data_IF_982380425528
#
_entry.id   IF_982380425528
#
_cell.length_a   1.000
_cell.length_b   1.000
_cell.length_c   1.000
_cell.angle_alpha   90.00
_cell.angle_beta   90.00
_cell.angle_gamma   90.00
#
_symmetry.space_group_name_H-M   'P 1'
#
loop_
_entity.id
_entity.type
_entity.pdbx_description
1 polymer ?
#
# COMPACT_ATOMS: atom_id res chain seq x y z
N UNK A 1 17.89 39.23 58.37
CA UNK A 1 18.36 37.76 58.90
C UNK A 1 17.91 36.45 57.70
N UNK A 2 18.69 36.14 56.59
CA UNK A 2 18.53 34.76 56.00
C UNK A 2 17.89 33.62 56.65
N UNK A 3 16.70 33.67 56.14
CA UNK A 3 15.50 32.59 56.56
C UNK A 3 16.31 31.80 55.76
N UNK A 4 16.70 30.28 56.76
CA UNK A 4 17.24 28.96 55.86
C UNK A 4 16.31 28.50 55.85
N UNK A 5 15.44 28.64 56.18
CA UNK A 5 13.52 27.76 54.98
C UNK A 5 13.17 28.21 53.88
N UNK A 6 13.02 29.50 53.56
CA UNK A 6 13.57 30.09 52.09
C UNK A 6 14.67 29.43 51.23
N UNK A 7 15.81 29.62 51.78
CA UNK A 7 16.90 28.87 50.84
C UNK A 7 16.50 27.54 50.59
N UNK A 8 16.84 26.84 51.67
CA UNK A 8 16.13 25.17 51.42
C UNK A 8 14.71 25.61 50.52
N UNK A 9 14.24 25.98 50.00
CA UNK A 9 12.86 26.05 49.24
C UNK A 9 13.30 26.05 47.85
N UNK A 10 13.68 27.50 47.84
CA UNK A 10 14.38 27.93 46.54
C UNK A 10 15.21 26.52 46.27
N UNK A 11 16.68 26.19 46.85
CA UNK A 11 17.42 25.02 46.50
C UNK A 11 16.46 23.56 46.24
N UNK A 12 15.38 23.34 46.96
CA UNK A 12 14.51 21.87 46.45
C UNK A 12 13.85 22.91 45.12
N UNK A 13 13.27 23.43 44.74
CA UNK A 13 12.95 23.87 43.94
C UNK A 13 13.51 23.78 42.44
N UNK A 14 14.50 24.52 42.39
CA UNK A 14 15.77 24.48 41.40
C UNK A 14 16.51 22.70 41.09
N UNK A 15 16.61 22.07 42.39
CA UNK A 15 16.91 20.69 42.32
C UNK A 15 15.54 20.24 41.21
N UNK A 16 14.48 19.58 41.88
CA UNK A 16 13.38 19.79 40.95
C UNK A 16 13.32 20.19 39.72
N UNK A 17 13.36 21.45 39.18
CA UNK A 17 13.58 22.06 38.44
C UNK A 17 14.22 21.28 37.23
N UNK A 18 15.68 20.69 37.82
CA UNK A 18 16.70 20.48 37.13
C UNK A 18 16.69 19.10 36.78
N UNK A 19 15.87 18.10 37.94
CA UNK A 19 15.65 17.53 37.64
C UNK A 19 14.93 16.88 36.47
N UNK A 20 13.22 17.50 36.48
CA UNK A 20 12.61 17.71 35.61
C UNK A 20 13.08 17.87 34.21
N UNK A 21 13.91 19.00 33.57
CA UNK A 21 14.94 19.24 32.76
C UNK A 21 15.68 17.98 32.11
N UNK A 22 16.57 17.58 32.80
CA UNK A 22 17.48 16.12 32.79
C UNK A 22 16.05 14.98 32.22
N UNK A 23 15.29 14.72 32.60
CA UNK A 23 14.25 13.86 32.47
C UNK A 23 13.54 14.18 31.13
N UNK A 24 13.21 15.31 30.84
CA UNK A 24 12.75 15.78 29.67
C UNK A 24 13.80 16.00 27.77
N UNK A 25 14.99 16.39 28.66
CA UNK A 25 15.91 16.10 27.48
C UNK A 25 16.10 14.53 27.17
N UNK A 26 16.06 13.49 28.70
CA UNK A 26 16.23 12.26 27.72
C UNK A 26 15.22 11.68 27.06
N UNK A 27 13.89 11.86 27.72
CA UNK A 27 12.64 11.66 26.99
C UNK A 27 12.58 12.01 25.18
N UNK A 28 13.06 13.92 25.08
CA UNK A 28 13.02 13.99 23.91
C UNK A 28 14.45 13.42 22.88
N UNK A 29 14.99 13.03 23.68
CA UNK A 29 16.82 12.12 22.87
C UNK A 29 16.03 10.29 22.60
N UNK A 30 15.19 9.86 23.47
CA UNK A 30 14.80 8.64 23.90
C UNK A 30 13.07 8.53 22.05
N UNK A 31 12.78 9.56 22.14
CA UNK A 31 11.40 9.89 21.41
C UNK A 31 12.49 9.96 19.91
N UNK A 32 13.21 10.52 19.81
CA UNK A 32 14.28 10.80 18.41
C UNK A 32 14.54 9.26 17.74
N UNK A 33 15.12 9.04 18.99
CA UNK A 33 15.73 7.86 18.55
C UNK A 33 14.61 6.47 18.24
N UNK A 34 13.77 6.59 18.77
CA UNK A 34 12.62 5.80 18.53
C UNK A 34 11.89 6.11 17.20
N UNK A 35 12.00 7.64 16.93
CA UNK A 35 11.13 7.64 15.75
C UNK A 35 12.40 7.70 14.44
N UNK A 36 13.20 7.57 14.48
CA UNK A 36 14.55 7.41 13.97
C UNK A 36 14.45 5.72 13.66
N UNK A 37 14.38 5.65 14.76
CA UNK A 37 14.26 3.50 13.99
C UNK A 37 13.08 3.34 13.81
N UNK A 38 11.89 3.95 14.12
CA UNK A 38 10.95 3.66 13.28
C UNK A 38 11.02 3.83 11.80
N UNK A 39 11.48 4.99 11.87
CA UNK A 39 11.67 5.48 10.08
C UNK A 39 12.97 4.45 9.24
N UNK A 40 13.76 4.09 10.06
CA UNK A 40 14.33 2.86 9.61
C UNK A 40 13.88 1.58 9.27
N UNK A 41 12.80 1.12 9.75
CA UNK A 41 11.98 -0.12 9.84
C UNK A 41 11.22 -0.07 8.98
N UNK A 42 10.73 1.15 8.85
CA UNK A 42 9.84 1.43 7.29
C UNK A 42 10.13 1.71 6.38
N UNK A 43 11.97 2.42 5.96
CA UNK A 43 12.16 2.23 4.95
C UNK A 43 13.14 0.77 4.81
N UNK A 44 13.28 -0.12 5.39
CA UNK A 44 13.59 -1.64 5.37
C UNK A 44 12.48 -2.46 4.68
N UNK A 45 11.43 -2.26 5.04
CA UNK A 45 10.03 -2.84 4.85
C UNK A 45 9.65 -2.39 3.30
N UNK A 46 9.89 -1.25 3.19
CA UNK A 46 10.02 -0.83 1.39
C UNK A 46 10.70 -0.75 0.78
N UNK A 47 12.33 -1.13 1.17
CA UNK A 47 12.91 -1.90 0.56
C UNK A 47 12.93 -3.34 0.16
N UNK A 48 12.44 -3.87 1.33
CA UNK A 48 12.21 -5.62 1.09
C UNK A 48 11.08 -6.04 -0.07
N UNK A 49 9.83 -4.99 0.34
CA UNK A 49 8.91 -5.19 -0.77
C UNK A 49 9.04 -4.74 -2.13
N UNK A 50 10.08 -4.15 -2.43
CA UNK A 50 10.21 -3.59 -3.69
C UNK A 50 11.40 -4.48 -4.37
N UNK A 51 12.26 -5.30 -3.43
CA UNK A 51 13.08 -6.94 -3.67
C UNK A 51 12.16 -7.20 -4.17
N UNK A 52 11.10 -8.04 -3.69
CA UNK A 52 10.50 -9.04 -3.26
C UNK A 52 9.32 -9.36 -4.64
N UNK A 53 8.58 -7.49 -4.68
CA UNK A 53 8.20 -7.42 -6.34
C UNK A 53 9.62 -7.51 -7.41
N UNK A 54 10.41 -7.24 -7.38
CA UNK A 54 11.51 -7.46 -8.66
C UNK A 54 12.04 -8.89 -8.48
N UNK A 55 12.01 -9.67 -7.66
CA UNK A 55 12.19 -11.20 -7.53
C UNK A 55 10.99 -11.90 -8.01
N UNK A 56 9.76 -11.53 -7.96
CA UNK A 56 8.58 -11.95 -8.50
C UNK A 56 8.49 -12.22 -9.78
N UNK A 57 8.29 -13.70 -10.27
CA UNK A 57 8.27 -14.35 -11.53
C UNK A 57 7.12 -13.74 -12.60
N UNK A 58 6.40 -13.11 -12.11
CA UNK A 58 5.05 -12.74 -12.82
C UNK A 58 5.46 -11.11 -13.03
N UNK A 59 5.76 -10.09 -12.17
CA UNK A 59 5.88 -9.04 -12.06
C UNK A 59 7.31 -8.47 -11.60
N UNK A 60 8.56 -9.24 -12.54
CA UNK A 60 10.03 -8.49 -12.50
C UNK A 60 9.82 -7.22 -13.75
N UNK A 61 11.02 -6.93 -13.22
CA UNK A 61 11.58 -5.25 -14.00
C UNK A 61 10.76 -4.92 -15.32
N UNK A 62 10.19 -5.92 -15.81
CA UNK A 62 9.38 -6.29 -17.75
C UNK A 62 8.11 -6.08 -17.17
N UNK A 63 7.51 -5.33 -16.96
CA UNK A 63 6.21 -5.16 -17.28
C UNK A 63 5.99 -5.41 -18.43
N UNK A 64 4.70 -6.94 -18.77
CA UNK A 64 4.65 -7.46 -20.28
C UNK A 64 3.37 -6.63 -19.61
N UNK A 65 3.44 -5.77 -21.23
CA UNK A 65 2.36 -4.63 -21.87
C UNK A 65 1.97 -5.15 -22.89
N UNK A 66 0.76 -5.34 -23.17
CA UNK A 66 0.37 -5.61 -24.72
C UNK A 66 -0.63 -4.61 -24.79
N UNK A 67 -0.36 -3.62 -26.09
CA UNK A 67 -1.22 -2.80 -26.69
C UNK A 67 -2.09 -3.28 -28.06
N UNK A 68 -3.12 -3.06 -27.75
CA UNK A 68 -4.00 -2.81 -28.97
C UNK A 68 -4.65 -1.79 -29.99
N UNK A 69 -4.16 -1.54 -31.17
CA UNK A 69 -4.61 -0.47 -31.95
C UNK A 69 -5.98 -0.14 -31.91
N UNK A 70 -7.38 -1.20 -31.49
CA UNK A 70 -8.54 -0.95 -31.66
C UNK A 70 -9.31 -1.53 -29.99
N UNK A 71 -9.81 -0.16 -29.87
CA UNK A 71 -10.56 0.18 -28.45
C UNK A 71 -11.82 -1.37 -28.41
N UNK A 72 -11.69 -2.33 -29.40
CA UNK A 72 -13.03 -3.38 -29.35
C UNK A 72 -12.19 -4.67 -28.95
N UNK A 73 -10.72 -4.62 -28.79
CA UNK A 73 -10.02 -5.61 -28.16
C UNK A 73 -9.55 -5.51 -26.67
N UNK A 74 -9.55 -6.12 -26.12
CA UNK A 74 -8.20 -5.62 -24.99
C UNK A 74 -7.43 -7.05 -24.98
N UNK A 75 -5.86 -6.53 -25.17
CA UNK A 75 -5.18 -7.63 -24.79
C UNK A 75 -3.82 -7.20 -23.43
N UNK A 76 -3.86 -8.59 -22.92
CA UNK A 76 -2.95 -8.48 -21.66
C UNK A 76 -2.01 -9.85 -22.35
N UNK A 77 -0.43 -9.13 -21.80
CA UNK A 77 0.27 -10.34 -21.60
C UNK A 77 0.47 -10.62 -20.48
N UNK A 78 1.12 -11.60 -20.72
CA UNK A 78 1.72 -12.53 -18.71
C UNK A 78 3.15 -12.92 -19.39
N UNK A 79 3.82 -13.47 -18.28
CA UNK A 79 5.25 -13.10 -17.93
C UNK A 79 5.99 -14.88 -18.80
N UNK A 80 5.14 -14.99 -19.76
CA UNK A 80 5.40 -16.08 -20.43
C UNK A 80 5.08 -15.35 -22.20
N UNK A 81 4.63 -14.66 -22.15
CA UNK A 81 4.39 -13.98 -23.68
C UNK A 81 5.35 -13.27 -24.47
N UNK A 82 5.52 -13.65 -25.77
CA UNK A 82 6.62 -13.77 -26.50
C UNK A 82 6.29 -12.06 -27.34
N UNK A 83 7.94 -11.52 -26.80
CA UNK A 83 7.70 -9.88 -27.67
C UNK A 83 7.86 -10.32 -28.99
N UNK A 84 6.81 -9.51 -29.50
CA UNK A 84 6.13 -9.56 -30.74
C UNK A 84 5.02 -8.57 -31.44
N UNK A 85 4.78 -8.45 -32.65
CA UNK A 85 3.84 -7.67 -33.38
C UNK A 85 2.81 -8.49 -33.88
N UNK A 86 1.44 -8.91 -33.21
CA UNK A 86 0.82 -9.63 -33.95
C UNK A 86 -0.62 -9.09 -34.28
N UNK A 87 -1.20 -9.79 -35.43
CA UNK A 87 -2.50 -9.44 -36.33
C UNK A 87 -3.33 -10.21 -36.30
N UNK A 88 -4.32 -10.48 -36.12
CA UNK A 88 -5.62 -10.71 -36.07
C UNK A 88 -7.03 -10.27 -36.73
N UNK A 89 -7.97 -11.17 -36.84
CA UNK A 89 -8.65 -10.91 -37.86
C UNK A 89 -10.07 -11.37 -37.06
N UNK A 90 -11.42 -10.67 -36.72
CA UNK A 90 -12.42 -11.23 -36.20
C UNK A 90 -14.03 -11.51 -37.17
N UNK A 91 -13.89 -12.41 -37.25
CA UNK A 91 -14.80 -12.54 -38.54
C UNK A 91 -15.98 -12.84 -37.60
N UNK A 92 -16.57 -13.67 -36.16
CA UNK A 92 -17.77 -13.84 -35.58
C UNK A 92 -17.88 -13.85 -34.06
N UNK A 93 -18.36 -13.44 -33.54
CA UNK A 93 -18.37 -13.32 -31.75
C UNK A 93 -19.11 -14.42 -31.41
N UNK A 94 -18.10 -15.07 -30.27
CA UNK A 94 -19.01 -15.91 -29.72
C UNK A 94 -20.02 -15.91 -28.83
N UNK A 95 -21.26 -16.39 -29.08
CA UNK A 95 -22.99 -15.98 -28.61
C UNK A 95 -23.25 -16.90 -27.70
N UNK A 96 -23.90 -16.73 -26.72
CA UNK A 96 -23.93 -17.57 -25.83
C UNK A 96 -26.01 -18.14 -26.04
N UNK A 97 -26.08 -19.22 -25.95
CA UNK A 97 -27.59 -20.02 -26.38
C UNK A 97 -28.27 -18.99 -25.44
N UNK A 98 -29.25 -18.25 -25.86
CA UNK A 98 -30.20 -18.17 -25.08
C UNK A 98 -31.72 -19.16 -25.54
N UNK A 99 -32.35 -19.62 -24.41
CA UNK A 99 -33.61 -20.06 -24.55
C UNK A 99 -34.57 -19.54 -23.62
N UNK A 100 -35.56 -18.95 -24.48
CA UNK A 100 -36.60 -18.09 -23.77
C UNK A 100 -37.95 -19.47 -23.94
N UNK A 101 -38.70 -19.27 -23.08
CA UNK A 101 -39.77 -20.04 -23.01
C UNK A 101 -40.85 -19.26 -23.47
N UNK A 102 -41.29 -19.47 -24.53
CA UNK A 102 -42.70 -18.96 -25.06
C UNK A 102 -44.22 -19.71 -24.63
N UNK A 103 -44.42 -19.04 -23.62
CA UNK A 103 -45.52 -19.35 -23.27
C UNK A 103 -46.35 -18.69 -24.21
N UNK A 104 -47.15 -19.63 -25.02
CA UNK A 104 -48.42 -19.02 -25.80
C UNK A 104 -49.34 -19.09 -24.90
N UNK A 105 -50.14 -17.75 -25.25
CA UNK A 105 -51.50 -17.52 -24.35
C UNK A 105 -52.32 -19.01 -24.27
N UNK A 106 -52.44 -19.54 -23.66
CA UNK A 106 -53.29 -21.01 -23.31
C UNK A 106 -54.79 -20.48 -23.06
N UNK A 107 -55.32 -19.83 -24.27
CA UNK A 107 -56.80 -19.59 -25.08
C UNK A 107 -57.31 -21.25 -24.01
N UNK A 108 -58.16 -20.75 -22.64
CA UNK A 108 -59.40 -21.77 -22.27
C UNK A 108 -60.52 -21.47 -23.51
N UNK A 109 -60.34 -22.43 -24.32
CA UNK A 109 -62.11 -23.09 -24.45
C UNK A 109 -62.67 -23.85 -23.53
N UNK A 110 -63.68 -22.76 -22.91
CA UNK A 110 -64.78 -23.60 -21.67
C UNK A 110 -65.42 -24.30 -23.01
#
# INVERSE_FOLDING_TARGET
MINPRTIAQEIAYADVATQATNLQEKQSELDAESSGLDSLSSALSDFQSAVDALNSDTDGPVTFAATSNNDSATVSANSQAQAGSYSFFVEQLAQGQQTTFSMGDDAFSA
#
